data_IF_467003064341
#
_entry.id   IF_467003064341
#
_cell.length_a   1.000
_cell.length_b   1.000
_cell.length_c   1.000
_cell.angle_alpha   90.00
_cell.angle_beta   90.00
_cell.angle_gamma   90.00
#
_symmetry.space_group_name_H-M   'P 1'
#
loop_
_entity.id
_entity.type
_entity.pdbx_description
1 polymer ?
#
# COMPACT_ATOMS: atom_id res chain seq x y z
N UNK A 1 -19.47 -22.12 -2.32
CA UNK A 1 -18.03 -21.86 -2.19
C UNK A 1 -17.92 -20.69 -2.42
N UNK A 2 -17.06 -20.08 -1.26
CA UNK A 2 -16.49 -18.82 -1.09
C UNK A 2 -15.57 -18.20 -1.71
N UNK A 3 -15.28 -17.11 -2.33
CA UNK A 3 -13.68 -17.25 -2.52
C UNK A 3 -12.90 -16.14 -1.84
N UNK A 4 -12.13 -16.12 -1.68
CA UNK A 4 -11.19 -15.35 -0.73
C UNK A 4 -9.96 -14.88 -1.02
N UNK A 5 -9.39 -13.48 -0.70
CA UNK A 5 -8.70 -13.12 -1.99
C UNK A 5 -7.72 -12.07 -0.63
N UNK A 6 -6.59 -11.94 -0.70
CA UNK A 6 -5.73 -11.66 0.30
C UNK A 6 -4.58 -10.40 -0.01
N UNK A 7 -4.73 -9.62 0.41
CA UNK A 7 -3.68 -8.29 0.51
C UNK A 7 -2.89 -8.31 1.96
N UNK A 8 -1.51 -7.18 2.08
CA UNK A 8 -1.18 -7.61 2.80
C UNK A 8 -0.61 -6.00 3.00
N UNK A 9 -0.72 -5.26 4.03
CA UNK A 9 -0.15 -3.81 4.21
C UNK A 9 0.68 -3.80 5.47
N UNK A 10 2.14 -3.38 5.02
CA UNK A 10 3.36 -2.82 5.84
C UNK A 10 3.40 -1.27 6.03
N UNK A 11 3.86 -0.94 7.60
CA UNK A 11 3.76 0.42 8.09
C UNK A 11 4.89 0.54 8.96
N UNK A 12 5.82 1.83 8.64
CA UNK A 12 6.86 1.65 9.68
C UNK A 12 6.42 3.25 9.92
N UNK A 13 7.21 3.89 11.37
CA UNK A 13 6.70 5.57 11.49
C UNK A 13 5.85 5.90 11.66
N UNK A 14 5.63 7.27 11.41
CA UNK A 14 4.49 8.22 11.91
C UNK A 14 3.57 8.29 10.63
N UNK A 15 2.41 9.26 10.93
CA UNK A 15 2.20 9.28 9.85
C UNK A 15 2.09 9.81 8.55
N UNK A 16 3.21 10.97 8.83
CA UNK A 16 3.30 11.75 7.76
C UNK A 16 4.61 11.32 6.55
N UNK A 17 5.58 10.50 8.18
CA UNK A 17 7.19 10.65 7.52
C UNK A 17 7.09 9.03 7.37
N UNK A 18 6.34 8.36 7.72
CA UNK A 18 6.17 6.58 7.92
C UNK A 18 6.51 6.47 6.22
N UNK A 19 7.03 5.23 6.00
CA UNK A 19 7.11 4.41 4.95
C UNK A 19 6.58 3.05 5.19
N UNK A 20 5.36 2.81 4.40
CA UNK A 20 4.90 1.36 4.10
C UNK A 20 4.96 1.23 2.63
N UNK A 21 4.66 -0.18 3.16
CA UNK A 21 4.43 -1.18 1.58
C UNK A 21 2.97 -2.05 1.45
N UNK A 22 2.72 -2.33 0.15
CA UNK A 22 1.44 -3.21 -0.04
C UNK A 22 1.47 -4.46 -0.85
N UNK A 23 1.04 -5.64 -0.36
CA UNK A 23 1.75 -6.33 -1.41
C UNK A 23 -0.22 -7.37 -1.88
N UNK A 24 0.01 -8.38 -2.74
CA UNK A 24 -1.05 -8.93 -2.91
C UNK A 24 -0.98 -10.17 -2.72
N UNK A 25 -1.33 -11.44 -2.28
CA UNK A 25 -1.20 -12.70 -2.71
C UNK A 25 -0.87 -13.31 -4.30
N UNK A 26 -1.45 -12.01 -5.11
CA UNK A 26 -1.34 -12.77 -6.13
C UNK A 26 -0.11 -12.47 -6.89
N UNK A 27 0.70 -11.72 -6.00
CA UNK A 27 2.52 -11.07 -6.77
C UNK A 27 2.37 -9.85 -7.32
N UNK A 28 0.63 -9.33 -7.98
CA UNK A 28 0.79 -8.18 -8.69
C UNK A 28 1.39 -7.27 -8.12
N UNK A 29 0.92 -6.99 -6.89
CA UNK A 29 2.13 -6.20 -5.92
C UNK A 29 3.11 -6.35 -4.73
N UNK A 30 3.90 -6.53 -4.99
CA UNK A 30 4.91 -6.67 -4.26
C UNK A 30 6.00 -5.88 -3.58
N UNK A 31 5.70 -5.59 -2.40
CA UNK A 31 6.11 -4.93 -1.33
C UNK A 31 6.00 -3.28 -2.10
N UNK A 32 5.22 -3.15 -2.93
CA UNK A 32 4.95 -1.63 -3.63
C UNK A 32 4.80 -0.39 -2.37
N UNK A 33 6.22 0.63 -2.53
CA UNK A 33 5.80 1.75 -1.55
C UNK A 33 5.35 2.68 -1.67
N UNK A 34 4.40 2.78 -0.33
CA UNK A 34 2.98 3.37 -0.23
C UNK A 34 3.55 4.02 1.07
N UNK A 35 3.13 5.40 0.97
CA UNK A 35 3.05 6.72 1.97
C UNK A 35 2.00 7.80 1.57
N UNK A 36 2.08 8.08 2.93
CA UNK A 36 0.92 9.83 2.98
C UNK A 36 0.86 10.74 1.99
N UNK A 37 2.32 10.67 1.21
CA UNK A 37 2.54 11.70 0.35
C UNK A 37 1.81 11.00 -1.03
N UNK A 38 1.69 9.35 -1.48
CA UNK A 38 0.88 9.21 -2.43
C UNK A 38 -0.45 9.01 -2.01
N UNK A 39 -0.71 9.23 -0.83
CA UNK A 39 -2.28 9.62 -0.80
C UNK A 39 -2.64 10.93 -1.07
N UNK A 40 -1.90 11.70 -0.24
CA UNK A 40 -2.98 12.91 -0.11
C UNK A 40 -2.14 13.88 -0.57
N UNK A 41 -0.57 13.84 -0.78
CA UNK A 41 0.47 14.70 -1.06
C UNK A 41 0.32 15.52 -2.56
N UNK A 42 -0.83 15.00 -3.46
CA UNK A 42 -1.52 15.37 -4.73
C UNK A 42 -0.32 15.68 -5.88
N UNK A 43 0.26 14.77 -6.01
CA UNK A 43 1.16 14.31 -7.35
C UNK A 43 0.31 12.76 -7.39
N UNK A 44 0.43 12.58 -8.87
CA UNK A 44 0.19 11.68 -9.63
C UNK A 44 0.51 10.09 -8.90
N UNK A 45 0.17 9.62 -7.64
CA UNK A 45 0.58 8.16 -6.95
C UNK A 45 -0.84 7.75 -6.91
N UNK A 46 -0.93 6.43 -7.87
CA UNK A 46 -2.22 5.27 -7.80
C UNK A 46 -3.28 5.57 -6.55
N UNK A 47 -3.81 6.03 -6.49
CA UNK A 47 -5.02 6.53 -5.52
C UNK A 47 -6.14 4.89 -5.56
N UNK A 48 -5.92 4.83 -4.14
CA UNK A 48 -7.12 3.42 -3.92
C UNK A 48 -8.17 3.39 -3.76
#
# INVERSE_FOLDING_TARGET
MAIHKKGLAHWEGDLKHGKGTVSTESGALSQQPYGFNTRFGGGEGHQP
#
